data_IF_855383921320
#
_entry.id   IF_855383921320
#
_cell.length_a   1.000
_cell.length_b   1.000
_cell.length_c   1.000
_cell.angle_alpha   90.00
_cell.angle_beta   90.00
_cell.angle_gamma   90.00
#
_symmetry.space_group_name_H-M   'P 1'
#
loop_
_entity.id
_entity.type
_entity.pdbx_description
1 polymer ?
#
# COMPACT_ATOMS: atom_id res chain seq x y z
N UNK A 1 -3.80 -6.68 -11.86
CA UNK A 1 -3.83 -6.13 -10.86
C UNK A 1 -2.92 -6.20 -10.03
N UNK A 2 -1.82 -5.32 -9.79
CA UNK A 2 -0.23 -5.33 -9.55
C UNK A 2 -0.22 -4.66 -8.34
N UNK A 3 0.36 -4.86 -6.86
CA UNK A 3 0.64 -4.36 -6.00
C UNK A 3 1.84 -3.17 -6.14
N UNK A 4 2.76 -3.59 -6.97
CA UNK A 4 4.05 -3.29 -6.74
C UNK A 4 3.68 -1.92 -8.04
N UNK A 5 3.20 -1.73 -9.15
CA UNK A 5 2.35 -0.85 -9.94
C UNK A 5 2.11 0.12 -9.04
N UNK A 6 0.95 0.28 -8.50
CA UNK A 6 -0.26 0.61 -7.87
C UNK A 6 1.03 1.50 -6.72
N UNK A 7 1.56 1.22 -6.48
CA UNK A 7 2.91 1.62 -5.24
C UNK A 7 3.25 2.56 -5.87
N UNK A 8 4.19 2.46 -6.96
CA UNK A 8 4.88 3.25 -7.28
C UNK A 8 4.39 4.32 -8.23
N UNK A 9 2.90 4.44 -8.75
CA UNK A 9 1.75 5.17 -9.07
C UNK A 9 1.60 6.00 -7.87
N UNK A 10 1.22 5.89 -6.66
CA UNK A 10 1.15 6.57 -5.79
C UNK A 10 1.90 7.37 -5.01
N UNK A 11 2.90 6.58 -5.58
CA UNK A 11 4.55 7.27 -4.71
C UNK A 11 4.38 8.57 -5.87
N UNK A 12 4.59 8.37 -7.20
CA UNK A 12 4.65 9.54 -8.05
C UNK A 12 3.68 10.76 -7.74
N UNK A 13 1.93 9.91 -7.74
CA UNK A 13 1.42 11.08 -7.22
C UNK A 13 1.75 11.89 -5.74
N UNK A 14 2.59 11.60 -4.97
CA UNK A 14 3.31 12.49 -3.92
C UNK A 14 2.57 12.09 -2.42
N UNK A 15 1.92 11.09 -2.87
CA UNK A 15 1.35 10.14 -1.76
C UNK A 15 2.45 9.94 0.03
N UNK A 16 2.19 10.15 0.91
CA UNK A 16 3.12 9.49 1.80
C UNK A 16 2.78 8.04 2.09
N UNK A 17 4.01 7.29 2.85
CA UNK A 17 3.88 5.68 2.72
C UNK A 17 2.65 5.03 3.49
N UNK A 18 2.70 5.68 4.79
CA UNK A 18 1.72 5.21 5.32
C UNK A 18 -0.09 5.43 4.28
N UNK A 19 -0.47 7.06 3.40
CA UNK A 19 -1.57 6.41 2.61
C UNK A 19 -1.58 5.29 1.49
N UNK A 20 0.01 4.95 1.00
CA UNK A 20 0.20 4.09 0.06
C UNK A 20 -0.69 2.70 0.75
N UNK A 21 0.45 2.52 2.14
CA UNK A 21 0.25 1.28 2.83
C UNK A 21 -1.51 1.01 3.36
N UNK A 22 -2.07 1.92 3.73
CA UNK A 22 -3.61 2.24 3.70
C UNK A 22 -4.60 1.88 2.57
N UNK A 23 -3.94 2.05 1.28
CA UNK A 23 -4.85 2.39 0.09
C UNK A 23 -4.44 0.80 -0.33
N UNK A 24 -3.38 -0.05 -0.49
CA UNK A 24 -3.08 -1.02 -0.68
C UNK A 24 -3.70 -2.60 -0.11
N UNK A 25 -3.83 -2.11 1.46
CA UNK A 25 -4.57 -2.99 2.55
C UNK A 25 -5.84 -3.19 2.41
N UNK A 26 -6.95 -1.80 2.34
CA UNK A 26 -8.15 -1.69 1.67
C UNK A 26 -8.69 -2.24 0.25
N UNK A 27 -7.39 -2.55 -0.36
CA UNK A 27 -7.58 -3.04 -1.93
C UNK A 27 -7.71 -4.26 -1.82
N UNK A 28 -6.50 -4.79 -1.30
CA UNK A 28 -5.49 -6.26 -1.34
C UNK A 28 -6.13 -7.23 0.03
N UNK A 29 -6.71 -6.84 0.67
CA UNK A 29 -7.24 -7.53 2.05
C UNK A 29 -8.19 -8.66 1.64
N UNK A 30 -8.65 -8.95 0.35
CA UNK A 30 -9.73 -9.94 -0.26
C UNK A 30 -9.11 -10.93 -0.59
N UNK A 31 -7.41 -10.82 -0.62
CA UNK A 31 -6.77 -11.87 -1.27
C UNK A 31 -5.87 -12.60 -0.53
N UNK A 32 -6.23 -12.51 0.93
CA UNK A 32 -5.46 -12.74 2.18
C UNK A 32 -5.01 -11.64 3.43
N UNK A 33 -4.38 -11.89 4.41
CA UNK A 33 -4.17 -11.15 5.16
C UNK A 33 -2.95 -10.34 4.60
N UNK A 34 -2.69 -9.31 5.24
CA UNK A 34 -1.36 -8.55 4.67
C UNK A 34 -0.04 -9.19 5.90
N UNK A 35 0.60 -9.16 4.78
CA UNK A 35 2.00 -10.00 5.62
C UNK A 35 2.21 -8.82 6.92
N UNK A 36 3.12 -9.40 7.69
CA UNK A 36 2.95 -8.83 9.49
C UNK A 36 4.42 -7.94 9.18
N UNK A 37 4.42 -6.85 8.14
CA UNK A 37 5.53 -5.56 8.25
C UNK A 37 5.03 -4.30 8.62
N UNK A 38 5.95 -3.92 9.74
CA UNK A 38 6.22 -3.28 10.63
C UNK A 38 5.30 -1.83 9.48
N UNK A 39 4.43 -0.80 10.28
CA UNK A 39 3.57 -0.05 9.56
C UNK A 39 4.55 1.63 9.75
N UNK A 40 4.52 2.34 8.15
CA UNK A 40 5.82 2.58 8.65
C UNK A 40 5.05 4.21 8.70
N UNK A 41 6.47 4.30 9.68
CA UNK A 41 6.40 5.64 10.79
C UNK A 41 6.12 6.96 9.65
N UNK A 42 5.48 8.21 10.73
CA UNK A 42 4.86 9.42 9.40
C UNK A 42 6.83 10.30 9.50
#
# INVERSE_FOLDING_TARGET
MDITRDVMRYWQEGKSLVEIRKRIDTTYSRFGPPTDTEWPQE
#
